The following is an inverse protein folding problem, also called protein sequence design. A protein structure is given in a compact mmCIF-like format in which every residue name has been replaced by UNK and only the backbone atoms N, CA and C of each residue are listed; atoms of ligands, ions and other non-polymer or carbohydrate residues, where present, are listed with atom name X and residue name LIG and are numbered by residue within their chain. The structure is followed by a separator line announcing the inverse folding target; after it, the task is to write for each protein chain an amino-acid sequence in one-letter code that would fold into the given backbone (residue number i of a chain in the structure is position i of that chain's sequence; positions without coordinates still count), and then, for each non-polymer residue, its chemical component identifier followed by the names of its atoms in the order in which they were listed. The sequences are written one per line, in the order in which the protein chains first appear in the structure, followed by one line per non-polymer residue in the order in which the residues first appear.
data_IF_005022009684
#
_entry.id   IF_005022009684
#
_cell.length_a   1.000
_cell.length_b   1.000
_cell.length_c   1.000
_cell.angle_alpha   90.00
_cell.angle_beta   90.00
_cell.angle_gamma   90.00
#
_symmetry.space_group_name_H-M   'P 1'
#
loop_
_entity.id
_entity.type
_entity.pdbx_description
1 polymer ?
#
# COMPACT_ATOMS: atom_id res chain seq x y z
N UNK A 1 32.06 -12.35 19.55
CA UNK A 1 31.58 -11.07 20.02
C UNK A 1 31.77 -9.73 19.06
N UNK A 2 32.31 -9.03 18.25
CA UNK A 2 31.85 -8.22 17.87
C UNK A 2 31.01 -8.21 16.53
N UNK A 3 30.57 -9.28 16.13
CA UNK A 3 29.67 -9.36 15.17
C UNK A 3 27.73 -9.05 15.56
N UNK A 4 27.93 -9.72 16.97
CA UNK A 4 26.78 -9.50 17.06
C UNK A 4 26.40 -7.96 17.73
N UNK A 5 27.40 -7.32 18.21
CA UNK A 5 27.25 -5.90 18.64
C UNK A 5 27.26 -4.87 17.55
N UNK A 6 28.45 -5.39 16.22
CA UNK A 6 27.29 -4.45 15.31
C UNK A 6 26.67 -4.98 14.33
N UNK A 7 25.72 -6.38 14.46
CA UNK A 7 24.30 -6.30 13.93
C UNK A 7 23.16 -5.62 14.98
N UNK A 8 23.73 -5.66 16.23
CA UNK A 8 22.33 -5.05 17.04
C UNK A 8 22.42 -3.29 16.78
N UNK A 9 23.76 -2.91 16.69
CA UNK A 9 24.05 -1.63 16.20
C UNK A 9 23.31 -1.10 14.73
N UNK A 10 23.60 -2.01 14.38
CA UNK A 10 22.75 -2.01 12.63
C UNK A 10 21.46 -1.60 12.79
N UNK A 11 20.67 -2.83 13.55
CA UNK A 11 19.14 -2.78 13.72
C UNK A 11 18.75 -1.69 14.46
N UNK A 12 19.59 -0.74 15.20
CA UNK A 12 19.12 0.27 16.17
C UNK A 12 19.63 1.62 15.63
N UNK A 13 20.46 1.74 14.28
CA UNK A 13 20.12 2.33 13.10
C UNK A 13 19.05 2.41 12.27
N UNK A 14 19.04 1.18 11.69
CA UNK A 14 18.07 0.94 10.70
C UNK A 14 16.35 1.36 11.59
N UNK A 15 16.01 1.16 12.79
CA UNK A 15 14.90 1.14 13.41
C UNK A 15 14.92 2.78 13.88
N UNK A 16 16.12 3.58 13.87
CA UNK A 16 15.99 4.87 13.75
C UNK A 16 15.66 5.74 12.75
N UNK A 17 15.72 4.87 11.04
CA UNK A 17 15.83 5.93 10.13
C UNK A 17 14.57 5.69 9.48
N UNK A 18 13.78 4.15 9.90
CA UNK A 18 12.33 4.03 9.60
C UNK A 18 11.36 5.20 9.85
N UNK A 19 10.86 5.20 8.23
CA UNK A 19 9.23 6.30 7.97
C UNK A 19 8.08 5.78 7.92
N UNK A 20 7.28 5.81 8.19
CA UNK A 20 5.74 5.96 7.34
C UNK A 20 5.76 6.79 5.84
N UNK A 21 5.55 5.45 4.65
CA UNK A 21 5.04 5.97 3.59
C UNK A 21 3.34 5.69 3.24
N UNK A 22 2.84 6.06 2.49
CA UNK A 22 1.85 5.89 1.72
C UNK A 22 2.13 6.13 0.58
N UNK A 23 1.90 4.69 -0.35
CA UNK A 23 1.82 4.73 -1.96
C UNK A 23 0.67 4.41 -2.72
N UNK A 24 0.24 5.34 -3.42
CA UNK A 24 -1.15 4.67 -4.24
C UNK A 24 -0.40 4.43 -5.82
N UNK A 25 -1.03 3.23 -6.54
CA UNK A 25 -0.73 3.13 -8.02
C UNK A 25 -1.95 2.84 -8.60
N UNK A 26 -1.73 3.21 -9.77
CA UNK A 26 -2.85 2.73 -10.79
C UNK A 26 -2.13 1.67 -11.61
N UNK A 27 -2.49 0.37 -11.85
CA UNK A 27 -2.79 -0.73 -12.63
C UNK A 27 -3.77 -0.53 -13.90
N UNK A 28 -2.99 -1.32 -14.76
CA UNK A 28 -3.97 -1.11 -16.20
C UNK A 28 -4.99 -1.60 -15.64
N UNK A 29 -6.74 -1.80 -17.05
CA UNK A 29 -7.45 -1.85 -16.60
C UNK A 29 -7.68 -3.38 -17.36
N UNK A 30 -6.63 -4.06 -17.94
CA UNK A 30 -6.44 -5.35 -19.04
C UNK A 30 -6.40 -6.17 -18.01
N UNK A 31 -5.92 -5.72 -16.68
CA UNK A 31 -5.27 -6.99 -15.91
C UNK A 31 -6.97 -7.67 -15.13
N UNK A 32 -6.81 -8.91 -15.14
CA UNK A 32 -7.49 -10.11 -14.48
C UNK A 32 -7.21 -9.99 -13.04
N UNK A 33 -8.34 -10.05 -12.21
CA UNK A 33 -8.52 -10.28 -10.91
C UNK A 33 -7.02 -10.94 -10.54
N UNK A 34 -7.17 -12.30 -10.56
CA UNK A 34 -5.86 -12.79 -10.58
C UNK A 34 -4.27 -12.01 -10.66
N UNK A 35 -4.68 -11.15 -11.42
CA UNK A 35 -2.97 -10.74 -11.86
C UNK A 35 -3.11 -9.35 -11.68
N UNK A 36 -4.29 -8.94 -11.14
CA UNK A 36 -4.05 -7.70 -9.55
C UNK A 36 -3.44 -8.02 -8.69
N UNK A 37 -4.31 -9.19 -8.08
CA UNK A 37 -3.94 -9.82 -6.77
C UNK A 37 -2.02 -10.17 -6.55
N UNK A 38 -1.54 -11.09 -8.56
CA UNK A 38 -0.24 -11.20 -8.25
C UNK A 38 0.89 -9.90 -8.20
N UNK A 39 -0.04 -8.70 -8.47
CA UNK A 39 0.91 -7.46 -8.83
C UNK A 39 1.37 -7.15 -7.10
N UNK A 40 -0.17 -6.87 -6.42
CA UNK A 40 -0.14 -6.58 -5.23
C UNK A 40 0.94 -7.34 -4.63
N UNK A 41 0.83 -8.40 -4.43
CA UNK A 41 1.25 -9.44 -4.23
C UNK A 41 3.21 -8.80 -3.97
N UNK A 42 3.29 -9.00 -5.33
CA UNK A 42 4.84 -8.97 -5.55
C UNK A 42 5.30 -7.40 -4.69
N UNK A 43 4.59 -6.68 -4.68
CA UNK A 43 4.92 -5.28 -4.40
C UNK A 43 5.17 -5.30 -2.82
N UNK A 44 4.10 -6.51 -2.10
CA UNK A 44 4.22 -6.38 -0.56
C UNK A 44 5.14 -6.95 -0.27
N UNK A 45 5.82 -8.06 -0.86
CA UNK A 45 7.23 -9.23 -0.84
C UNK A 45 7.88 -8.59 -0.80
N UNK A 46 8.23 -6.84 -1.78
CA UNK A 46 9.19 -6.07 -1.71
C UNK A 46 9.42 -5.38 -0.87
N UNK A 47 8.51 -4.82 -0.36
CA UNK A 47 7.85 -3.85 0.84
C UNK A 47 9.09 -5.21 2.08
N UNK A 48 8.44 -6.34 2.57
CA UNK A 48 8.85 -7.45 3.50
C UNK A 48 10.73 -7.74 3.09
N UNK A 49 10.71 -8.09 1.88
CA UNK A 49 12.12 -8.53 1.36
C UNK A 49 12.96 -7.54 1.82
N UNK A 50 12.80 -6.44 1.94
CA UNK A 50 14.13 -5.10 2.48
C UNK A 50 13.32 -4.28 3.84
N UNK A 51 12.97 -5.55 4.55
CA UNK A 51 12.91 -5.57 6.13
C UNK A 51 11.75 -3.99 6.27
N UNK A 52 11.00 -3.89 5.83
CA UNK A 52 9.29 -2.92 5.83
C UNK A 52 8.47 -3.38 6.08
N UNK A 53 7.67 -2.90 7.08
CA UNK A 53 6.10 -3.44 7.42
C UNK A 53 5.11 -2.90 6.59
N UNK A 54 4.50 -3.49 5.74
CA UNK A 54 3.23 -3.10 5.58
C UNK A 54 1.89 -2.61 6.80
N UNK A 55 1.65 -1.29 7.03
CA UNK A 55 0.68 -1.08 8.14
C UNK A 55 -0.70 -1.24 7.68
N UNK A 56 -0.93 -0.87 6.52
CA UNK A 56 -2.34 -1.00 6.04
C UNK A 56 -2.41 -0.88 4.44
N UNK A 57 -3.35 -1.51 3.93
CA UNK A 57 -3.15 -1.75 2.64
C UNK A 57 -4.94 -1.83 1.93
N UNK A 58 -5.28 -0.72 0.86
CA UNK A 58 -6.91 -0.69 0.25
C UNK A 58 -7.11 -0.65 -1.09
N UNK A 59 -8.02 -1.72 -1.20
CA UNK A 59 -8.25 -2.00 -2.98
C UNK A 59 -9.27 -1.03 -3.22
N UNK A 60 -9.20 0.42 -4.08
CA UNK A 60 -10.25 1.22 -4.57
C UNK A 60 -11.28 0.71 -5.64
N UNK A 61 -10.62 -0.51 -6.23
CA UNK A 61 -11.49 -1.01 -7.47
C UNK A 61 -10.80 -0.21 -8.89
N UNK A 62 -10.99 -0.89 -10.30
CA UNK A 62 -11.76 0.03 -10.98
C UNK A 62 -12.52 1.16 -11.00
N UNK A 63 -11.26 2.64 -11.20
CA UNK A 63 -12.03 3.59 -11.28
C UNK A 63 -11.66 4.35 -12.65
N UNK A 64 -12.46 5.29 -13.12
CA UNK A 64 -12.24 6.07 -14.14
C UNK A 64 -11.28 7.32 -14.07
N UNK A 65 -10.19 7.23 -15.17
CA UNK A 65 -9.51 8.36 -14.68
C UNK A 65 -10.01 9.76 -15.20
N UNK A 66 -9.23 10.87 -14.62
CA UNK A 66 -9.73 12.35 -14.65
C UNK A 66 -9.15 12.61 -16.23
N UNK A 67 -8.37 11.92 -16.84
CA UNK A 67 -8.00 12.16 -18.43
C UNK A 67 -7.25 10.83 -18.79
N UNK A 68 -7.05 10.59 -19.74
CA UNK A 68 -6.42 9.42 -20.28
C UNK A 68 -5.10 9.32 -20.24
N UNK A 69 -4.71 8.04 -19.89
CA UNK A 69 -3.11 7.42 -19.30
C UNK A 69 -2.68 6.60 -20.47
N UNK A 70 -2.01 6.82 -21.36
CA UNK A 70 -1.43 5.32 -22.37
C UNK A 70 -2.93 5.00 -22.80
N UNK A 71 -3.53 6.22 -23.41
CA UNK A 71 -4.70 5.91 -24.60
C UNK A 71 -5.71 4.81 -23.29
N UNK A 72 -5.69 4.75 -22.07
CA UNK A 72 -6.82 4.30 -21.08
C UNK A 72 -7.26 5.12 -20.03
N UNK A 73 -8.67 4.80 -20.08
CA UNK A 73 -9.59 6.07 -19.62
C UNK A 73 -10.08 5.48 -17.97
N UNK A 74 -9.80 4.34 -17.38
CA UNK A 74 -9.98 3.78 -16.60
C UNK A 74 -8.52 3.00 -16.23
N UNK A 75 -8.35 2.71 -14.79
CA UNK A 75 -7.49 1.71 -14.19
C UNK A 75 -7.83 0.89 -12.84
N UNK A 76 -7.13 0.35 -11.79
CA UNK A 76 -7.10 -0.07 -10.89
C UNK A 76 -6.68 0.58 -9.63
N UNK A 77 -7.38 1.61 -8.90
CA UNK A 77 -6.04 1.93 -8.12
C UNK A 77 -6.22 0.77 -6.54
N UNK A 78 -4.86 1.21 -5.86
CA UNK A 78 -4.21 0.19 -4.90
C UNK A 78 -3.33 1.53 -4.07
N UNK A 79 -3.85 1.16 -2.30
CA UNK A 79 -3.08 1.76 -1.75
C UNK A 79 -1.96 0.99 -0.90
N UNK A 80 -1.58 1.35 -0.30
CA UNK A 80 -0.30 0.41 0.90
C UNK A 80 0.37 1.42 1.37
N UNK A 81 0.10 1.43 2.69
CA UNK A 81 0.66 2.27 3.69
C UNK A 81 2.07 1.42 4.13
N UNK A 82 2.67 1.72 4.37
CA UNK A 82 4.08 0.79 4.71
C UNK A 82 5.11 2.10 5.49
N UNK A 83 5.93 0.98 6.50
CA UNK A 83 7.19 1.68 6.87
C UNK A 83 8.48 0.95 6.24
N UNK A 84 9.21 1.72 6.46
CA UNK A 84 10.53 1.44 5.10
C UNK A 84 11.79 2.47 5.78
N UNK A 85 12.70 1.26 5.60
CA UNK A 85 13.89 2.63 5.30
C UNK A 85 13.49 3.78 3.84
N UNK A 86 13.85 4.95 4.16
CA UNK A 86 14.36 5.73 2.99
C UNK A 86 14.74 5.55 1.51
N UNK A 87 15.74 5.13 2.11
CA UNK A 87 16.44 4.47 0.79
C UNK A 87 15.74 3.23 -0.19
N UNK A 88 14.83 2.68 0.72
CA UNK A 88 14.13 1.69 0.06
C UNK A 88 12.85 2.31 -0.88
N UNK A 89 12.43 3.49 -0.98
CA UNK A 89 11.44 3.97 -1.73
C UNK A 89 11.90 4.29 -3.20
N UNK A 90 13.37 4.72 -3.69
CA UNK A 90 13.78 4.67 -4.48
C UNK A 90 14.32 3.45 -5.40
N UNK A 91 13.69 2.49 -4.79
CA UNK A 91 14.21 0.50 -5.08
C UNK A 91 12.61 0.16 -5.73
N UNK A 92 11.68 1.00 -4.70
CA UNK A 92 9.81 0.63 -5.16
C UNK A 92 9.56 1.47 -6.06
N UNK A 93 10.25 2.79 -6.74
CA UNK A 93 9.50 3.50 -7.84
C UNK A 93 10.39 3.03 -9.25
N UNK A 94 11.80 2.37 -8.47
CA UNK A 94 12.19 1.59 -9.77
C UNK A 94 11.45 0.57 -10.29
N UNK A 95 10.78 0.21 -9.45
CA UNK A 95 10.19 -0.83 -9.82
C UNK A 95 8.79 -0.83 -10.37
N UNK A 96 7.90 0.31 -9.71
CA UNK A 96 6.93 0.99 -10.57
C UNK A 96 7.46 1.41 -11.91
N UNK A 97 8.54 2.01 -12.26
CA UNK A 97 8.52 2.39 -13.53
C UNK A 97 9.16 1.39 -14.59
N UNK A 98 9.38 -0.09 -14.08
CA UNK A 98 9.92 -1.11 -15.40
C UNK A 98 8.79 -2.08 -15.28
N UNK A 99 7.88 -1.72 -14.13
CA UNK A 99 6.39 -2.68 -14.61
C UNK A 99 5.37 -2.21 -15.59
N UNK A 100 5.31 -2.88 -16.83
CA UNK A 100 4.01 -2.24 -17.76
C UNK A 100 3.07 -2.48 -17.24
N UNK A 101 2.58 -2.80 -16.38
CA UNK A 101 1.37 -3.20 -15.71
C UNK A 101 0.49 -1.78 -15.43
N UNK A 102 1.92 -1.14 -14.04
CA UNK A 102 1.52 0.03 -13.55
C UNK A 102 1.60 1.48 -14.80
N UNK A 103 0.27 2.15 -14.25
CA UNK A 103 0.12 3.42 -15.77
C UNK A 103 0.99 4.28 -14.38
N UNK A 104 0.74 4.54 -13.27
CA UNK A 104 1.54 5.89 -12.89
C UNK A 104 1.51 4.98 -11.06
N UNK A 105 1.76 5.77 -10.64
CA UNK A 105 2.00 6.07 -9.44
C UNK A 105 2.38 7.17 -8.13
N UNK A 106 2.37 7.38 -7.11
CA UNK A 106 2.65 8.61 -6.03
C UNK A 106 2.79 7.68 -5.15
N UNK A 107 4.15 8.01 -4.10
CA UNK A 107 4.59 8.32 -3.22
C UNK A 107 5.06 9.05 -2.15
N UNK A 108 4.63 9.03 -0.95
CA UNK A 108 4.50 10.18 0.18
C UNK A 108 4.78 9.78 1.41
N UNK A 109 6.09 11.06 1.79
CA UNK A 109 6.35 10.48 3.38
C UNK A 109 4.68 10.73 4.20
N UNK A 110 4.57 10.11 5.42
CA UNK A 110 3.92 10.88 6.39
C UNK A 110 4.92 10.93 7.70
N UNK A 111 4.02 12.33 7.98
CA UNK A 111 5.19 12.75 9.07
C UNK A 111 3.72 12.47 10.31
N UNK A 112 4.04 12.49 11.59
CA UNK A 112 3.95 12.29 12.96
C UNK A 112 2.35 12.63 12.32
N UNK A 113 1.93 13.86 12.31
CA UNK A 113 0.52 14.30 12.22
C UNK A 113 -0.33 13.49 11.57
N UNK A 114 0.23 13.61 9.68
CA UNK A 114 -0.52 12.87 8.45
C UNK A 114 -0.68 11.47 9.58
N UNK A 115 0.10 10.35 9.89
CA UNK A 115 -0.14 9.05 9.87
C UNK A 115 -1.11 9.21 11.08
N UNK A 116 -1.08 9.84 12.38
CA UNK A 116 -2.09 9.92 13.20
C UNK A 116 -3.64 10.06 12.04
N UNK A 117 -3.93 11.02 11.63
CA UNK A 117 -4.88 11.36 10.77
C UNK A 117 -5.28 9.79 9.95
N UNK A 118 -4.51 8.86 9.67
CA UNK A 118 -4.80 8.18 8.89
C UNK A 118 -5.31 7.08 9.38
N UNK A 119 -4.77 6.56 10.45
CA UNK A 119 -5.37 5.52 11.82
C UNK A 119 -6.51 6.19 12.08
N UNK A 120 -7.01 7.33 12.36
CA UNK A 120 -8.31 7.64 12.76
C UNK A 120 -9.08 7.34 11.70
N UNK A 121 -8.75 7.83 10.38
CA UNK A 121 -9.78 8.04 9.20
C UNK A 121 -9.99 5.98 9.08
N UNK A 122 -8.66 5.10 9.21
CA UNK A 122 -9.03 3.56 9.13
C UNK A 122 -10.02 3.14 9.93
N UNK A 123 -9.81 3.69 11.55
CA UNK A 123 -10.47 3.25 12.38
C UNK A 123 -12.24 3.59 12.60
N UNK A 124 -12.05 5.21 11.47
CA UNK A 124 -13.83 5.14 11.28
C UNK A 124 -14.24 4.15 10.39
N UNK A 125 -13.41 3.89 9.44
CA UNK A 125 -14.27 2.96 8.08
C UNK A 125 -14.27 2.03 8.56
N UNK A 126 -13.85 1.16 9.35
CA UNK A 126 -13.84 0.01 10.04
C UNK A 126 -15.36 0.12 10.79
N UNK A 127 -15.82 0.77 11.75
CA UNK A 127 -16.10 0.70 12.43
C UNK A 127 -18.04 0.71 11.84
N UNK A 128 -17.72 2.01 10.85
CA UNK A 128 -18.92 2.23 9.49
C UNK A 128 -19.25 0.63 9.28
N UNK A 129 -18.13 0.11 8.94
CA UNK A 129 -18.27 -1.10 7.73
C UNK A 129 -18.82 -2.09 9.13
N UNK A 130 -18.68 -2.52 10.14
CA UNK A 130 -19.10 -2.81 11.49
C UNK A 130 -20.74 -2.66 11.68
N UNK A 131 -21.15 -1.74 11.48
CA UNK A 131 -22.51 -1.23 11.67
C UNK A 131 -23.20 -1.53 10.26
N UNK A 132 -22.71 -1.40 8.92
CA UNK A 132 -23.53 -1.98 8.13
C UNK A 132 -23.69 -3.74 7.40
N UNK A 133 -22.73 -4.30 8.14
CA UNK A 133 -22.63 -5.94 8.37
C UNK A 133 -23.72 -6.56 9.01
N UNK A 134 -24.33 -5.92 9.94
CA UNK A 134 -26.03 -6.51 10.66
C UNK A 134 -26.72 -6.65 10.09
N UNK A 135 -27.49 -5.44 9.38
CA UNK A 135 -28.42 -6.17 8.14
C UNK A 135 -28.81 -6.27 6.90
N UNK A 136 -27.84 -7.12 6.92
CA UNK A 136 -28.19 -8.28 5.31
C UNK A 136 -28.62 -9.71 6.19
N UNK A 137 -29.01 -9.84 7.26
CA UNK A 137 -29.40 -11.58 7.37
C UNK A 137 -30.86 -11.16 8.36
N UNK A 138 -31.73 -9.95 8.07
CA UNK A 138 -33.04 -10.44 8.88
C UNK A 138 -34.11 -10.36 7.95
N UNK A 139 -34.12 -10.18 6.75
CA UNK A 139 -35.05 -10.77 5.49
C UNK A 139 -34.95 -12.36 4.71
N UNK A 140 -35.09 -13.38 5.54
CA UNK A 140 -35.22 -14.68 5.14
C UNK A 140 -35.80 -15.23 6.24
N UNK A 141 -37.04 -15.51 6.68
CA UNK A 141 -38.12 -16.47 7.24
C UNK A 141 -39.19 -15.85 7.65
N UNK A 142 -40.02 -15.75 6.19
CA UNK A 142 -41.39 -16.21 6.19
C UNK A 142 -41.48 -16.91 4.88
#
# INVERSE_FOLDING_TARGET
MLQKVCKLFKLLIINKMIKQYETVFIATPVLSEAQMKEAVAKYINLIKDNEGEVVYEEDWGLKQLAYPIQHKTSGFYYLIEFKANPEFVATLETQYRRDERILRYITVALDKNAAAYAEKRRNNKLAKKAEEAPKAEETVNE
#
